data_IF_169326522372
#
_entry.id   IF_169326522372
#
_cell.length_a   1.000
_cell.length_b   1.000
_cell.length_c   1.000
_cell.angle_alpha   90.00
_cell.angle_beta   90.00
_cell.angle_gamma   90.00
#
_symmetry.space_group_name_H-M   'P 1'
#
loop_
_entity.id
_entity.type
_entity.pdbx_description
1 polymer ?
#
# COMPACT_ATOMS: atom_id res chain seq x y z
N UNK A 1 -5.79 -10.59 47.78
CA UNK A 1 -6.04 -9.76 46.54
C UNK A 1 -7.31 -9.01 46.84
N UNK A 2 -7.01 -7.61 47.27
CA UNK A 2 -7.97 -6.75 47.44
C UNK A 2 -8.81 -6.08 46.54
N UNK A 3 -10.18 -5.63 46.94
CA UNK A 3 -11.31 -5.85 45.93
C UNK A 3 -11.05 -4.41 44.85
N UNK A 4 -9.92 -3.47 45.12
CA UNK A 4 -9.57 -2.76 44.09
C UNK A 4 -8.86 -2.89 43.30
N UNK A 5 -7.61 -3.82 43.43
CA UNK A 5 -6.94 -4.90 42.92
C UNK A 5 -7.99 -5.58 41.29
N UNK A 6 -8.68 -6.09 41.71
CA UNK A 6 -9.86 -6.80 40.87
C UNK A 6 -10.52 -5.93 40.05
N UNK A 7 -11.15 -4.93 40.44
CA UNK A 7 -11.72 -3.58 39.93
C UNK A 7 -10.24 -2.99 38.40
N UNK A 8 -8.94 -2.86 39.35
CA UNK A 8 -8.04 -2.19 38.30
C UNK A 8 -8.05 -3.87 36.96
N UNK A 9 -7.60 -4.44 37.31
CA UNK A 9 -7.01 -5.84 36.46
C UNK A 9 -8.78 -6.06 35.60
N UNK A 10 -9.85 -5.80 35.82
CA UNK A 10 -11.50 -5.58 34.88
C UNK A 10 -11.41 -4.41 33.95
N UNK A 11 -11.13 -3.67 35.02
CA UNK A 11 -10.99 -2.38 33.59
C UNK A 11 -10.05 -2.52 32.71
N UNK A 12 -8.85 -3.09 32.90
CA UNK A 12 -7.66 -2.62 32.59
C UNK A 12 -8.26 -3.91 31.36
N UNK A 13 -8.86 -5.31 31.76
CA UNK A 13 -8.96 -5.98 30.66
C UNK A 13 -10.01 -5.83 29.69
N UNK A 14 -11.23 -4.58 29.92
CA UNK A 14 -12.40 -3.88 29.67
C UNK A 14 -11.49 -2.82 28.21
N UNK A 15 -10.51 -2.25 28.91
CA UNK A 15 -9.72 -1.50 27.77
C UNK A 15 -9.22 -2.18 26.47
N UNK A 16 -8.62 -3.72 26.98
CA UNK A 16 -7.47 -4.27 26.43
C UNK A 16 -8.71 -4.89 24.80
N UNK A 17 -10.03 -4.93 25.60
CA UNK A 17 -11.01 -5.62 24.49
C UNK A 17 -11.42 -4.73 23.61
N UNK A 18 -11.51 -2.95 23.92
CA UNK A 18 -11.58 -2.13 22.20
C UNK A 18 -11.07 -1.71 21.56
N UNK A 19 -9.80 -2.11 21.73
CA UNK A 19 -8.85 -1.95 20.87
C UNK A 19 -8.78 -2.52 19.37
N UNK A 20 -9.64 -2.61 18.66
CA UNK A 20 -9.84 -2.89 17.32
C UNK A 20 -9.18 -2.24 16.38
N UNK A 21 -7.75 -2.15 16.57
CA UNK A 21 -7.09 -1.55 15.33
C UNK A 21 -7.18 -1.99 14.13
N UNK A 22 -8.29 -3.22 13.21
CA UNK A 22 -8.11 -4.01 11.89
C UNK A 22 -9.10 -3.83 10.95
N UNK A 23 -8.52 -3.15 9.84
CA UNK A 23 -9.65 -3.37 9.19
C UNK A 23 -11.04 -3.87 8.86
N UNK A 24 -11.89 -3.68 9.52
CA UNK A 24 -12.77 -4.41 9.10
C UNK A 24 -13.46 -5.43 8.35
N UNK A 25 -14.14 -6.29 7.91
CA UNK A 25 -14.97 -7.44 6.46
C UNK A 25 -15.56 -6.04 5.98
N UNK A 26 -16.68 -5.45 6.77
CA UNK A 26 -17.32 -4.36 6.15
C UNK A 26 -16.27 -3.47 5.03
N UNK A 27 -14.97 -2.79 5.57
CA UNK A 27 -14.24 -1.29 5.43
C UNK A 27 -13.70 -2.76 3.59
N UNK A 28 -13.64 -3.60 3.72
CA UNK A 28 -13.06 -4.67 2.57
C UNK A 28 -14.07 -4.52 1.48
N UNK A 29 -15.49 -4.45 2.00
CA UNK A 29 -16.30 -5.26 1.23
C UNK A 29 -16.76 -3.49 0.30
N UNK A 30 -16.59 -2.76 1.57
CA UNK A 30 -16.88 -1.00 0.88
C UNK A 30 -15.84 -0.70 -0.21
N UNK A 31 -14.45 -0.94 -0.07
CA UNK A 31 -13.28 -1.12 -0.52
C UNK A 31 -12.50 -2.19 -0.95
N UNK A 32 -12.73 -2.85 -2.34
CA UNK A 32 -11.89 -4.33 -1.90
C UNK A 32 -10.49 -4.17 -2.06
N UNK A 33 -10.17 -2.65 -2.49
CA UNK A 33 -8.69 -2.47 -2.76
C UNK A 33 -7.97 -2.73 -1.87
N UNK A 34 -8.62 -2.24 -0.43
CA UNK A 34 -8.05 -2.10 1.25
C UNK A 34 -7.30 -4.23 1.49
N UNK A 35 -8.44 -5.13 0.57
CA UNK A 35 -7.66 -6.20 0.93
C UNK A 35 -6.20 -6.76 0.32
N UNK A 36 -6.02 -5.39 -0.08
CA UNK A 36 -4.43 -5.59 -0.21
C UNK A 36 -3.15 -5.48 0.73
N UNK A 37 -3.89 -4.97 1.74
CA UNK A 37 -3.42 -4.87 3.21
C UNK A 37 -2.05 -3.91 2.87
N UNK A 38 -1.15 -4.48 2.97
CA UNK A 38 0.47 -4.12 2.46
C UNK A 38 0.66 -3.20 1.10
N UNK A 39 0.18 -4.17 0.41
CA UNK A 39 0.53 -4.19 -1.08
C UNK A 39 -0.74 -3.03 -1.92
N UNK A 40 -1.44 -2.04 -0.61
CA UNK A 40 -2.54 -1.43 -1.08
C UNK A 40 -1.97 0.18 -1.57
N UNK A 41 -2.23 0.21 -2.82
CA UNK A 41 -1.65 1.04 -3.45
C UNK A 41 -1.77 2.64 -3.18
N UNK A 42 -0.56 3.28 -3.28
CA UNK A 42 -0.14 4.63 -2.77
C UNK A 42 -1.36 5.57 -3.09
N UNK A 43 -2.34 5.69 -2.18
CA UNK A 43 -3.55 7.03 -2.65
C UNK A 43 -3.42 8.76 -2.61
N UNK A 44 -2.95 9.39 -3.72
CA UNK A 44 -2.66 10.62 -3.59
C UNK A 44 -3.56 11.52 -2.46
N UNK A 45 -3.11 12.30 -1.22
CA UNK A 45 -3.99 12.71 -0.32
C UNK A 45 -4.45 14.24 -1.08
N UNK A 46 -6.03 14.04 -0.73
CA UNK A 46 -6.89 15.27 -1.25
C UNK A 46 -6.34 16.09 -0.78
N UNK A 47 -6.17 16.64 0.92
CA UNK A 47 -6.06 17.39 1.78
C UNK A 47 -5.22 18.88 1.00
N UNK A 48 -5.43 19.57 1.07
CA UNK A 48 -4.04 20.76 0.80
C UNK A 48 -3.34 21.15 1.85
N UNK A 49 -1.62 20.95 1.82
CA UNK A 49 -0.71 21.06 2.97
C UNK A 49 -1.03 22.52 3.48
N UNK A 50 -0.77 22.28 4.56
CA UNK A 50 -0.71 23.62 5.72
C UNK A 50 0.15 24.68 4.90
N UNK A 51 -0.23 25.88 4.93
CA UNK A 51 0.42 26.63 4.29
C UNK A 51 1.33 27.18 5.46
N UNK A 52 3.05 27.83 4.53
CA UNK A 52 3.70 28.01 5.53
C UNK A 52 3.70 29.13 6.64
N UNK A 53 3.76 28.83 7.67
CA UNK A 53 3.59 30.10 8.70
C UNK A 53 4.30 31.44 8.02
N UNK A 54 3.90 32.65 8.54
CA UNK A 54 4.35 33.59 7.99
C UNK A 54 5.75 33.88 8.71
N UNK A 55 6.47 34.96 8.13
CA UNK A 55 7.96 34.80 8.89
C UNK A 55 8.66 33.59 8.34
N UNK A 56 8.60 32.94 7.84
CA UNK A 56 9.18 31.38 7.64
C UNK A 56 9.60 30.84 6.20
N UNK A 57 10.60 30.95 5.79
CA UNK A 57 11.10 29.93 4.21
C UNK A 57 11.50 28.78 4.61
N UNK A 58 10.72 27.42 3.81
CA UNK A 58 11.32 26.19 4.11
C UNK A 58 12.52 26.36 2.73
N UNK A 59 13.69 25.51 3.88
CA UNK A 59 14.94 25.94 3.18
C UNK A 59 15.31 24.24 3.19
N UNK A 60 14.52 23.12 3.28
CA UNK A 60 15.17 21.62 3.14
C UNK A 60 14.40 20.85 3.85
N UNK A 61 13.57 19.72 3.03
CA UNK A 61 12.91 18.67 2.87
C UNK A 61 13.74 17.37 3.14
N UNK A 62 13.02 16.82 3.68
CA UNK A 62 13.35 15.14 4.29
C UNK A 62 11.75 14.19 4.05
N UNK A 63 11.89 13.55 2.72
CA UNK A 63 11.34 12.11 2.51
C UNK A 63 12.09 10.80 2.67
N UNK A 64 11.10 10.29 3.66
CA UNK A 64 11.10 9.02 3.79
C UNK A 64 9.86 8.47 3.20
N UNK A 65 9.87 7.28 2.21
CA UNK A 65 8.88 6.58 1.55
C UNK A 65 8.97 5.44 1.65
N UNK A 66 7.90 4.66 1.18
CA UNK A 66 7.84 3.16 0.12
C UNK A 66 8.07 3.37 -0.85
N UNK A 67 8.69 2.36 -1.90
CA UNK A 67 8.52 2.41 -2.95
C UNK A 67 7.33 2.51 -3.51
N UNK A 68 7.02 2.91 -5.07
CA UNK A 68 5.69 2.73 -5.57
C UNK A 68 5.04 1.34 -5.84
N UNK A 69 4.00 1.36 -6.55
CA UNK A 69 3.90 0.09 -6.62
C UNK A 69 4.55 -0.63 -7.89
N UNK A 70 5.04 -1.99 -7.49
CA UNK A 70 5.97 -2.74 -8.14
C UNK A 70 5.53 -4.43 -8.60
N UNK A 71 6.31 -5.21 -9.23
CA UNK A 71 5.85 -6.44 -9.54
C UNK A 71 6.73 -7.02 -8.51
N UNK A 72 6.02 -8.35 -8.32
CA UNK A 72 6.57 -9.37 -7.18
C UNK A 72 8.11 -9.26 -7.27
N UNK A 73 9.07 -9.69 -6.91
CA UNK A 73 10.14 -9.93 -6.22
C UNK A 73 11.04 -11.10 -6.80
N UNK A 74 9.82 -12.25 -6.41
CA UNK A 74 9.85 -13.50 -7.65
C UNK A 74 9.00 -13.68 -8.01
N UNK A 75 9.12 -14.23 -9.49
CA UNK A 75 7.63 -15.25 -10.24
C UNK A 75 7.54 -16.19 -9.85
N UNK A 76 7.77 -16.81 -8.52
CA UNK A 76 7.24 -17.99 -8.26
C UNK A 76 6.35 -17.78 -7.27
N UNK A 77 6.14 -17.16 -7.00
CA UNK A 77 4.20 -16.32 -6.18
C UNK A 77 3.18 -16.56 -7.38
N UNK A 78 3.44 -16.04 -8.63
CA UNK A 78 2.84 -16.33 -9.52
C UNK A 78 2.57 -17.54 -10.31
N UNK A 79 3.25 -18.36 -10.42
CA UNK A 79 3.13 -19.09 -10.89
C UNK A 79 3.23 -20.98 -10.32
N UNK A 80 3.43 -20.21 -8.75
CA UNK A 80 2.94 -21.02 -7.68
C UNK A 80 1.13 -21.37 -7.94
N UNK A 81 0.47 -20.05 -7.41
CA UNK A 81 -0.92 -19.51 -7.75
C UNK A 81 -1.52 -20.00 -9.36
N UNK A 82 -0.62 -19.93 -10.54
CA UNK A 82 -1.01 -20.61 -11.65
C UNK A 82 -1.33 -22.06 -11.75
N UNK A 83 -0.89 -22.70 -11.35
CA UNK A 83 -0.03 -23.81 -11.09
C UNK A 83 -1.42 -24.62 -10.59
N UNK A 84 -1.72 -24.00 -8.93
CA UNK A 84 -2.41 -24.63 -9.08
C UNK A 84 -4.29 -23.92 -9.03
N UNK A 85 -4.39 -23.70 -9.61
CA UNK A 85 -5.62 -22.63 -10.35
C UNK A 85 -6.09 -23.68 -11.86
N UNK A 86 -5.00 -23.64 -12.36
CA UNK A 86 -4.71 -24.95 -13.17
C UNK A 86 -5.03 -26.42 -12.94
N UNK A 87 -4.33 -26.76 -12.00
CA UNK A 87 -4.48 -27.67 -11.65
C UNK A 87 -6.35 -28.30 -11.19
N UNK A 88 -6.69 -27.48 -10.30
CA UNK A 88 -7.87 -27.21 -10.02
C UNK A 88 -8.94 -26.84 -11.58
N UNK A 89 -8.70 -26.37 -12.29
CA UNK A 89 -9.25 -26.83 -13.27
C UNK A 89 -9.39 -27.72 -14.34
N UNK A 90 -8.48 -28.94 -14.13
CA UNK A 90 -7.95 -29.83 -15.08
C UNK A 90 -8.93 -31.10 -14.51
N UNK A 91 -9.33 -30.67 -12.97
CA UNK A 91 -9.86 -31.56 -12.27
C UNK A 91 -11.65 -31.25 -12.23
N UNK A 92 -11.88 -29.79 -13.00
CA UNK A 92 -13.42 -28.89 -13.34
C UNK A 92 -13.80 -28.36 -11.93
N UNK A 93 -12.78 -28.23 -10.71
CA UNK A 93 -13.09 -27.92 -9.59
C UNK A 93 -13.12 -26.44 -9.29
N UNK A 94 -13.05 -25.90 -10.71
CA UNK A 94 -13.03 -24.19 -10.57
C UNK A 94 -14.18 -23.64 -10.84
N UNK A 95 -15.05 -22.44 -10.28
CA UNK A 95 -16.36 -21.95 -10.37
C UNK A 95 -15.89 -20.88 -11.84
N UNK A 96 -16.92 -20.08 -12.14
CA UNK A 96 -16.80 -19.40 -13.13
C UNK A 96 -15.85 -18.27 -12.88
N UNK A 97 -15.97 -17.58 -11.55
CA UNK A 97 -15.20 -16.45 -11.05
C UNK A 97 -13.58 -17.20 -10.89
N UNK A 98 -13.45 -18.36 -10.63
CA UNK A 98 -11.94 -18.79 -10.55
C UNK A 98 -11.37 -19.33 -11.92
N UNK A 99 -12.19 -19.44 -12.89
CA UNK A 99 -11.67 -19.45 -13.53
C UNK A 99 -10.89 -18.02 -15.18
N UNK A 100 -11.53 -17.24 -14.03
CA UNK A 100 -11.79 -15.28 -14.69
C UNK A 100 -10.25 -15.01 -14.13
N UNK A 101 -10.56 -15.48 -13.10
CA UNK A 101 -9.12 -15.16 -12.06
C UNK A 101 -7.89 -15.88 -12.63
N UNK A 102 -7.91 -17.15 -12.61
CA UNK A 102 -7.01 -17.95 -13.71
C UNK A 102 -6.69 -17.18 -14.78
N UNK A 103 -7.54 -16.81 -15.15
CA UNK A 103 -7.26 -16.15 -16.92
C UNK A 103 -6.24 -14.88 -16.86
N UNK A 104 -7.06 -14.03 -15.88
CA UNK A 104 -6.56 -12.71 -15.47
C UNK A 104 -5.02 -12.85 -14.95
N UNK A 105 -5.29 -13.86 -14.43
CA UNK A 105 -3.23 -13.70 -13.09
C UNK A 105 -2.57 -14.65 -14.17
N UNK A 106 -2.92 -15.23 -15.32
CA UNK A 106 -1.60 -15.02 -16.68
C UNK A 106 -1.20 -14.37 -17.57
N UNK A 107 -2.26 -13.30 -17.60
CA UNK A 107 -1.78 -12.24 -18.24
C UNK A 107 -1.06 -11.36 -17.94
N UNK A 108 -1.34 -11.30 -16.07
CA UNK A 108 -0.72 -10.32 -15.17
C UNK A 108 1.13 -11.05 -15.28
N UNK A 109 1.19 -12.52 -14.96
CA UNK A 109 2.42 -13.35 -14.89
C UNK A 109 2.86 -12.76 -16.23
N UNK A 110 2.32 -12.95 -17.53
CA UNK A 110 2.96 -12.33 -18.37
C UNK A 110 3.56 -10.92 -19.10
N UNK A 111 2.96 -10.39 -18.21
CA UNK A 111 3.51 -8.76 -18.12
C UNK A 111 4.43 -8.37 -17.04
N UNK A 112 4.61 -9.22 -15.89
CA UNK A 112 5.32 -9.17 -14.81
C UNK A 112 6.70 -9.98 -15.21
N UNK A 113 6.90 -10.44 -16.66
CA UNK A 113 8.27 -11.70 -16.82
C UNK A 113 9.39 -10.76 -17.22
N UNK A 114 10.96 -11.32 -16.39
CA UNK A 114 12.02 -10.62 -16.50
C UNK A 114 11.70 -9.28 -16.31
N UNK A 115 10.79 -8.70 -14.97
CA UNK A 115 10.18 -7.49 -14.50
C UNK A 115 10.27 -7.58 -12.69
N UNK A 116 10.98 -8.49 -12.17
CA UNK A 116 10.95 -8.99 -10.84
C UNK A 116 10.90 -7.84 -10.26
N UNK A 117 10.55 -6.88 -9.01
CA UNK A 117 11.49 -5.76 -8.29
C UNK A 117 10.36 -4.59 -9.05
N UNK A 118 10.33 -4.80 -10.34
CA UNK A 118 10.44 -3.31 -11.46
C UNK A 118 8.97 -2.73 -10.97
N UNK A 119 9.88 -1.21 -10.99
CA UNK A 119 8.32 -0.52 -10.68
C UNK A 119 7.32 -0.63 -11.98
N UNK A 120 5.80 -0.68 -11.53
CA UNK A 120 4.67 -0.79 -12.28
C UNK A 120 4.72 0.80 -12.78
N UNK A 121 3.89 0.46 -13.93
CA UNK A 121 3.46 2.04 -14.70
C UNK A 121 2.55 3.05 -13.77
N UNK A 122 2.16 2.00 -12.59
CA UNK A 122 1.31 3.02 -11.77
C UNK A 122 1.97 2.98 -10.95
N UNK A 123 3.17 2.72 -10.26
CA UNK A 123 4.92 2.94 -9.39
C UNK A 123 5.30 4.17 -9.99
N UNK A 124 5.39 4.47 -11.17
CA UNK A 124 6.31 5.24 -11.96
C UNK A 124 5.46 6.61 -11.69
N UNK A 125 4.17 6.41 -12.06
CA UNK A 125 2.88 7.58 -11.99
C UNK A 125 2.82 8.16 -10.49
N UNK A 126 3.07 7.20 -9.04
CA UNK A 126 3.09 7.59 -7.92
C UNK A 126 4.09 8.45 -7.41
N UNK A 127 5.18 7.91 -7.96
CA UNK A 127 7.01 8.62 -7.81
C UNK A 127 6.88 10.21 -8.23
N UNK A 128 6.64 10.06 -9.70
CA UNK A 128 6.40 11.32 -9.90
C UNK A 128 5.39 12.18 -9.05
N UNK A 129 3.84 12.05 -9.21
CA UNK A 129 2.83 13.04 -8.31
C UNK A 129 3.15 13.33 -7.51
N UNK A 130 3.95 12.75 -6.26
CA UNK A 130 4.97 12.61 -5.28
C UNK A 130 5.38 13.84 -5.53
N UNK A 131 6.91 13.61 -6.42
CA UNK A 131 7.60 14.51 -6.57
C UNK A 131 7.25 16.11 -6.90
N UNK A 132 6.16 16.26 -7.98
CA UNK A 132 5.48 17.43 -8.16
C UNK A 132 4.81 17.57 -6.68
N UNK A 133 3.89 17.41 -6.55
CA UNK A 133 3.27 17.97 -5.09
C UNK A 133 4.76 18.50 -4.12
N UNK A 134 5.37 17.36 -3.77
CA UNK A 134 6.79 18.04 -3.10
C UNK A 134 7.16 19.62 -3.46
N UNK A 135 7.89 19.65 -4.92
CA UNK A 135 7.89 20.72 -5.59
C UNK A 135 7.14 21.96 -5.85
N UNK A 136 5.57 22.21 -5.63
CA UNK A 136 4.71 22.66 -5.38
C UNK A 136 4.21 23.11 -4.15
N UNK A 137 4.62 22.16 -3.43
CA UNK A 137 4.76 23.09 -1.70
C UNK A 137 5.64 23.72 -1.28
N UNK A 138 6.50 23.37 -1.84
CA UNK A 138 7.99 23.91 -1.54
C UNK A 138 9.03 24.49 -2.51
N UNK A 139 8.80 25.50 -3.28
CA UNK A 139 9.22 25.40 -4.66
C UNK A 139 10.54 26.41 -4.34
N UNK A 140 10.54 27.16 -3.24
CA UNK A 140 12.31 27.56 -2.56
C UNK A 140 13.25 26.55 -2.21
N UNK A 141 12.81 25.44 -2.05
CA UNK A 141 13.57 23.94 -1.51
C UNK A 141 14.25 23.91 -3.09
N UNK A 142 13.57 23.85 -4.32
CA UNK A 142 14.17 23.37 -5.47
C UNK A 142 14.68 24.58 -6.35
N UNK A 143 15.84 25.01 -5.92
CA UNK A 143 16.71 25.96 -7.02
C UNK A 143 18.34 25.15 -7.71
N UNK A 144 18.81 26.03 -8.82
CA UNK A 144 19.88 25.40 -8.72
C UNK A 144 20.89 25.24 -8.31
N UNK A 145 21.20 25.95 -7.29
CA UNK A 145 21.97 25.66 -5.98
C UNK A 145 21.42 24.13 -5.37
N UNK A 146 20.39 23.82 -5.08
CA UNK A 146 19.93 22.62 -4.64
C UNK A 146 20.56 21.40 -4.65
N UNK A 147 20.86 20.57 -3.39
CA UNK A 147 21.54 19.71 -3.53
C UNK A 147 20.97 18.58 -3.23
N UNK A 148 20.56 17.87 -4.18
CA UNK A 148 19.76 16.63 -4.16
C UNK A 148 20.67 14.95 -3.94
N UNK A 149 20.47 14.59 -2.64
CA UNK A 149 21.44 13.46 -1.96
C UNK A 149 19.95 12.22 -1.42
N UNK A 150 20.54 11.03 -2.23
CA UNK A 150 19.49 10.05 -1.65
C UNK A 150 20.35 9.19 -1.12
#
# INVERSE_FOLDING_TARGET
>A
MNKRSYLFYTFLLVVFSTLHGQTTKKEIYEDLCKSGGVDYAYQSPKEKQTAVPVGYTPFYICMYGRHGSRYLLDDKDYRDMITLLNSANTHNALSPLGKDVLSRLKIVYQDSKDRDGDLSSLGVKQYRGIAERMFESSPSVFNDSSVITA
#
